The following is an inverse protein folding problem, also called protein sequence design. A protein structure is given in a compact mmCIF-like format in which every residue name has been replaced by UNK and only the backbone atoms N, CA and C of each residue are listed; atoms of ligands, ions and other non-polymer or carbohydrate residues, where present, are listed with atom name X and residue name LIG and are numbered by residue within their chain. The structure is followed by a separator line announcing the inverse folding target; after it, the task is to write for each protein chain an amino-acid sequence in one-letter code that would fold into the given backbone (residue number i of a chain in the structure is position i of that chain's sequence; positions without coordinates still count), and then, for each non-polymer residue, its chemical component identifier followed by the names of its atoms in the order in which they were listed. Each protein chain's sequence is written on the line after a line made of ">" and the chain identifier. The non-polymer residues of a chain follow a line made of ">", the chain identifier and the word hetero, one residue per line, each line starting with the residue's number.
data_IF_838188307459
#
_entry.id   IF_838188307459
#
_cell.length_a   1.000
_cell.length_b   1.000
_cell.length_c   1.000
_cell.angle_alpha   90.00
_cell.angle_beta   90.00
_cell.angle_gamma   90.00
#
_symmetry.space_group_name_H-M   'P 1'
#
loop_
_entity.id
_entity.type
_entity.pdbx_description
1 polymer ?
#
# COMPACT_ATOMS: atom_id res chain seq x y z
N UNK A 1 -3.71 -26.71 5.35
CA UNK A 1 -3.97 -28.08 6.44
C UNK A 1 -4.71 -27.77 7.27
N UNK A 2 -6.32 -27.37 6.80
CA UNK A 2 -7.48 -26.99 7.52
C UNK A 2 -8.53 -28.16 7.09
N UNK A 3 -8.78 -28.58 6.10
CA UNK A 3 -9.62 -29.13 5.44
C UNK A 3 -9.19 -31.00 6.17
N UNK A 4 -7.90 -31.07 6.01
CA UNK A 4 -7.61 -32.46 7.24
C UNK A 4 -7.98 -32.88 8.42
N UNK A 5 -8.05 -31.54 8.94
CA UNK A 5 -8.49 -31.23 10.64
C UNK A 5 -9.89 -31.05 11.19
N UNK A 6 -10.82 -31.12 10.26
CA UNK A 6 -12.56 -30.31 9.93
C UNK A 6 -13.20 -31.22 9.10
N UNK A 7 -13.41 -32.36 9.45
CA UNK A 7 -14.37 -33.50 8.48
C UNK A 7 -15.93 -32.51 8.20
N UNK A 8 -16.27 -31.69 9.06
CA UNK A 8 -17.71 -31.34 9.05
C UNK A 8 -17.74 -29.44 8.73
N UNK A 9 -16.57 -29.44 8.26
CA UNK A 9 -16.79 -27.55 7.51
C UNK A 9 -17.59 -27.64 6.54
N UNK A 10 -18.38 -26.74 6.68
CA UNK A 10 -19.63 -26.05 6.31
C UNK A 10 -18.81 -25.36 5.46
N UNK A 11 -19.43 -25.25 3.38
CA UNK A 11 -19.10 -24.71 2.54
C UNK A 11 -18.83 -23.29 2.76
N UNK A 12 -19.98 -22.63 3.30
CA UNK A 12 -19.62 -21.33 4.18
C UNK A 12 -18.85 -20.90 4.74
N UNK A 13 -18.14 -21.65 5.62
CA UNK A 13 -16.89 -21.37 6.38
C UNK A 13 -15.58 -21.46 5.61
N UNK A 14 -15.32 -22.42 4.20
CA UNK A 14 -14.34 -22.35 3.48
C UNK A 14 -14.33 -21.40 3.06
N UNK A 15 -15.40 -20.70 2.02
CA UNK A 15 -15.53 -19.52 1.44
C UNK A 15 -15.21 -18.51 2.29
N UNK A 16 -15.30 -18.16 3.55
CA UNK A 16 -15.64 -16.79 4.71
C UNK A 16 -13.92 -17.05 4.90
N UNK A 17 -13.45 -18.38 4.98
CA UNK A 17 -11.50 -18.41 5.22
C UNK A 17 -11.12 -18.19 4.01
N UNK A 18 -11.61 -18.30 2.72
CA UNK A 18 -10.88 -17.82 1.64
C UNK A 18 -10.87 -16.71 1.23
N UNK A 19 -11.96 -15.68 1.99
CA UNK A 19 -12.42 -14.14 1.72
C UNK A 19 -11.41 -13.23 2.31
N UNK A 20 -11.53 -13.69 3.85
CA UNK A 20 -11.06 -13.10 4.83
C UNK A 20 -8.90 -13.14 4.63
N UNK A 21 -9.03 -14.45 3.77
CA UNK A 21 -7.27 -14.39 3.89
C UNK A 21 -6.71 -13.93 2.62
N UNK A 22 -7.67 -13.73 1.45
CA UNK A 22 -7.61 -13.18 0.31
C UNK A 22 -7.52 -11.30 0.85
N UNK A 23 -8.43 -11.12 1.31
CA UNK A 23 -8.37 -9.66 1.88
C UNK A 23 -7.20 -9.32 2.38
N UNK A 24 -6.77 -10.14 3.25
CA UNK A 24 -5.52 -9.90 4.78
C UNK A 24 -3.89 -9.87 3.51
N UNK A 25 -4.28 -11.00 2.14
CA UNK A 25 -2.73 -10.36 1.57
C UNK A 25 -3.05 -9.52 0.47
N UNK A 26 -4.12 -8.91 -0.03
CA UNK A 26 -4.57 -7.94 -0.85
C UNK A 26 -3.99 -6.32 -0.16
N UNK A 27 -4.53 -6.17 1.62
CA UNK A 27 -4.17 -5.11 2.41
C UNK A 27 -2.32 -5.11 2.59
N UNK A 28 -1.66 -6.51 2.33
CA UNK A 28 -0.21 -6.45 2.76
C UNK A 28 -0.01 -6.47 1.41
N UNK A 29 -0.18 -5.86 0.01
CA UNK A 29 0.45 -5.97 -0.97
C UNK A 29 0.52 -4.39 -1.48
N UNK A 30 -1.15 -3.82 -0.90
CA UNK A 30 -1.43 -2.59 -1.14
C UNK A 30 -0.20 -1.52 0.25
N UNK A 31 -0.07 -1.87 1.03
CA UNK A 31 0.33 -1.62 1.89
C UNK A 31 2.20 -1.28 1.98
N UNK A 32 2.38 -2.09 1.51
CA UNK A 32 3.98 -1.89 0.68
C UNK A 32 3.74 -0.93 -0.43
N UNK A 33 2.70 -0.55 -1.10
CA UNK A 33 2.86 0.15 -1.99
C UNK A 33 2.69 1.74 -1.70
N UNK A 34 1.94 1.76 -0.42
CA UNK A 34 1.53 3.11 0.41
C UNK A 34 2.36 4.06 1.01
N UNK A 35 3.85 2.68 1.27
CA UNK A 35 5.06 3.87 1.61
C UNK A 35 5.60 4.58 0.15
N UNK A 36 5.72 4.91 -1.22
CA UNK A 36 5.89 5.17 -1.88
C UNK A 36 5.25 6.51 -1.94
N UNK A 37 3.66 6.39 -1.51
CA UNK A 37 2.80 7.73 -1.52
C UNK A 37 3.52 8.68 -1.04
N UNK A 38 3.60 7.87 0.79
CA UNK A 38 3.69 9.20 1.81
C UNK A 38 5.42 9.99 1.47
N UNK A 39 6.61 8.86 1.11
CA UNK A 39 7.29 9.39 0.40
C UNK A 39 7.16 10.84 -0.45
N UNK A 40 6.17 10.34 -1.43
CA UNK A 40 5.80 11.03 -2.29
C UNK A 40 5.17 12.50 -2.33
N UNK A 41 5.08 12.08 -0.70
CA UNK A 41 4.15 13.41 0.40
C UNK A 41 5.05 14.32 0.93
N UNK A 42 5.83 13.11 1.74
CA UNK A 42 6.35 13.96 2.58
C UNK A 42 7.90 14.52 2.17
N UNK A 43 8.13 14.64 1.04
CA UNK A 43 9.61 14.51 0.17
C UNK A 43 9.34 16.32 -0.24
N UNK A 44 8.85 16.34 -0.93
CA UNK A 44 8.30 18.22 -0.81
C UNK A 44 8.07 18.72 0.54
N UNK A 45 7.30 18.37 1.68
CA UNK A 45 7.21 19.40 2.46
C UNK A 45 8.59 19.31 3.25
N UNK A 46 9.41 18.47 3.09
CA UNK A 46 10.92 18.18 3.99
C UNK A 46 11.78 19.55 3.41
N UNK A 47 11.22 19.59 1.60
CA UNK A 47 11.92 20.92 0.64
C UNK A 47 11.19 22.21 1.07
N UNK A 48 10.31 22.36 1.91
CA UNK A 48 9.37 23.42 1.79
C UNK A 48 10.15 23.93 3.67
N UNK A 49 10.19 23.10 4.04
CA UNK A 49 11.39 23.17 5.54
C UNK A 49 11.94 23.38 5.58
N UNK A 50 13.63 23.02 4.52
CA UNK A 50 14.79 23.42 4.02
C UNK A 50 14.21 25.03 3.67
N UNK A 51 13.79 25.62 3.02
CA UNK A 51 13.75 26.88 2.96
C UNK A 51 13.25 27.68 3.99
N UNK A 52 12.62 27.10 4.84
CA UNK A 52 12.48 27.77 6.06
C UNK A 52 13.48 28.18 7.13
N UNK A 53 14.51 27.16 7.19
CA UNK A 53 14.98 27.22 8.15
C UNK A 53 16.51 28.04 7.08
N UNK A 54 16.86 27.81 5.91
CA UNK A 54 17.50 28.76 5.02
C UNK A 54 16.91 30.52 5.49
N UNK A 55 16.15 30.82 4.93
CA UNK A 55 15.63 32.02 5.17
C UNK A 55 15.56 32.43 6.91
N UNK A 56 15.73 31.32 7.82
CA UNK A 56 15.80 31.72 9.12
C UNK A 56 17.02 32.12 9.18
N UNK A 57 18.15 31.31 8.62
CA UNK A 57 19.44 31.49 9.09
C UNK A 57 19.67 32.78 8.33
N UNK A 58 19.77 33.29 6.70
CA UNK A 58 19.68 34.46 6.48
C UNK A 58 19.49 35.88 7.09
N UNK A 59 18.01 35.70 7.63
CA UNK A 59 17.32 36.92 8.49
C UNK A 59 18.59 36.71 9.97
N UNK A 60 19.02 35.78 10.38
CA UNK A 60 19.95 35.95 11.43
C UNK A 60 21.61 36.79 11.32
N UNK A 61 21.96 36.67 10.21
CA UNK A 61 23.06 36.96 9.67
C UNK A 61 23.27 38.78 9.37
N UNK A 62 21.32 38.75 8.81
CA UNK A 62 21.01 40.69 8.63
C UNK A 62 21.45 41.35 10.36
N UNK A 63 21.11 40.76 11.01
CA UNK A 63 21.34 41.44 12.33
C UNK A 63 22.56 41.39 12.92
N UNK A 64 23.46 40.76 12.23
CA UNK A 64 25.17 40.36 12.94
C UNK A 64 25.96 41.40 11.72
N UNK A 65 26.09 41.74 10.78
CA UNK A 65 26.49 42.33 9.93
C UNK A 65 25.93 43.49 9.34
N UNK A 66 27.01 44.52 8.56
CA UNK A 66 26.71 46.01 8.71
C UNK A 66 27.14 46.50 7.14
N UNK A 67 25.99 46.52 6.38
CA UNK A 67 27.11 47.39 4.70
C UNK A 67 26.62 46.44 3.99
N UNK A 68 27.38 45.85 2.81
CA UNK A 68 26.95 45.60 1.55
C UNK A 68 27.03 43.95 1.23
N UNK A 69 27.73 43.57 2.38
CA UNK A 69 27.95 41.92 3.14
C UNK A 69 26.81 41.02 3.16
N UNK A 70 26.05 41.96 4.12
CA UNK A 70 24.18 41.47 4.42
C UNK A 70 23.66 41.31 3.25
N UNK A 71 23.66 41.78 1.73
CA UNK A 71 22.47 41.61 0.36
C UNK A 71 23.10 40.27 0.42
N UNK A 72 24.64 40.11 0.54
CA UNK A 72 25.61 38.60 -0.38
C UNK A 72 25.12 37.58 0.83
N UNK A 73 25.06 37.81 2.07
CA UNK A 73 24.50 36.83 3.00
C UNK A 73 23.26 36.47 2.28
N UNK A 74 22.07 37.21 2.90
CA UNK A 74 20.69 37.31 1.99
C UNK A 74 20.33 36.43 0.87
N UNK A 75 21.40 36.90 -0.19
CA UNK A 75 21.01 35.92 -1.42
C UNK A 75 21.45 34.52 -1.66
N UNK A 76 22.77 34.53 -0.72
CA UNK A 76 22.92 32.94 -0.03
C UNK A 76 22.20 32.28 0.28
N UNK A 77 21.90 32.66 1.29
CA UNK A 77 20.56 31.84 2.23
C UNK A 77 19.42 31.44 1.23
N UNK A 78 19.10 32.77 0.53
CA UNK A 78 17.57 32.39 -0.24
C UNK A 78 17.87 30.98 -1.33
N UNK A 79 19.34 31.56 -2.24
CA UNK A 79 19.51 30.36 -2.76
C UNK A 79 19.42 29.12 -2.61
N UNK A 80 20.23 29.00 -1.58
CA UNK A 80 19.88 27.75 -0.68
C UNK A 80 18.90 27.25 -0.01
N UNK A 81 17.86 27.97 -0.06
CA UNK A 81 16.68 27.95 -0.05
C UNK A 81 15.98 27.04 -0.97
N UNK A 82 16.39 28.03 -1.90
CA UNK A 82 15.38 27.18 -3.43
C UNK A 82 16.33 25.77 -3.91
N UNK A 83 17.71 25.22 -3.56
CA UNK A 83 17.66 24.60 -3.63
C UNK A 83 17.01 23.30 -2.81
N UNK A 84 16.84 23.62 -1.61
CA UNK A 84 16.03 22.17 -1.07
C UNK A 84 15.12 22.27 -1.44
N UNK A 85 14.26 22.99 -2.07
CA UNK A 85 12.85 22.92 -2.39
C UNK A 85 12.56 21.90 -3.68
N UNK A 86 14.23 22.53 -4.56
CA UNK A 86 14.47 21.95 -5.97
C UNK A 86 14.51 19.94 -5.63
N UNK A 87 15.52 19.94 -4.40
CA UNK A 87 15.82 18.42 -4.00
C UNK A 87 14.88 18.29 -3.17
N UNK A 88 13.66 18.19 -2.81
CA UNK A 88 12.31 17.98 -2.52
C UNK A 88 11.53 17.56 -3.18
N UNK A 89 11.40 18.37 -4.44
CA UNK A 89 10.50 17.87 -5.88
C UNK A 89 11.33 16.79 -6.21
N UNK A 90 12.74 16.81 -6.62
CA UNK A 90 13.29 16.11 -7.34
C UNK A 90 13.46 14.28 -6.56
N UNK A 91 12.97 14.10 -5.52
CA UNK A 91 12.93 12.71 -4.61
C UNK A 91 11.08 12.53 -4.46
N UNK A 92 10.47 13.87 -4.53
CA UNK A 92 8.78 13.47 -4.00
C UNK A 92 8.24 12.84 -5.95
N UNK A 93 8.83 13.44 -6.82
CA UNK A 93 8.65 13.26 -8.15
C UNK A 93 8.77 11.73 -8.73
N UNK A 94 10.11 11.34 -8.38
CA UNK A 94 10.00 10.04 -8.78
C UNK A 94 9.38 9.40 -8.35
N UNK A 95 8.90 9.33 -6.82
CA UNK A 95 8.74 8.44 -5.74
C UNK A 95 6.87 8.29 -6.02
N UNK A 96 6.34 9.73 -6.03
CA UNK A 96 4.83 9.65 -6.67
C UNK A 96 5.36 8.97 -8.53
N UNK A 97 5.75 8.84 -9.12
CA UNK A 97 5.78 8.16 -10.62
C UNK A 97 5.93 6.83 -10.25
N UNK A 98 6.73 6.24 -9.70
CA UNK A 98 7.02 4.82 -8.88
C UNK A 98 5.64 4.33 -8.20
N UNK A 99 5.12 4.95 -7.15
CA UNK A 99 3.45 4.78 -6.68
C UNK A 99 2.89 4.22 -7.94
N UNK A 100 2.54 5.29 -8.57
CA UNK A 100 1.54 5.24 -9.58
C UNK A 100 1.22 3.54 -10.38
N UNK A 101 3.05 3.27 -10.77
CA UNK A 101 3.31 2.16 -11.63
C UNK A 101 2.90 0.84 -11.14
N UNK A 102 3.37 0.78 -9.71
CA UNK A 102 3.51 -0.07 -8.18
C UNK A 102 1.89 -0.83 -7.77
N UNK A 103 1.18 0.97 -7.75
CA UNK A 103 0.20 0.44 -7.09
C UNK A 103 -0.58 -0.15 -8.98
N UNK A 104 -0.82 0.19 -9.83
CA UNK A 104 -2.10 -0.41 -10.77
C UNK A 104 -1.21 -2.10 -10.83
N UNK A 105 0.22 -2.19 -10.71
CA UNK A 105 0.76 -3.72 -11.15
C UNK A 105 -0.22 -4.40 -9.47
N UNK A 106 0.08 -3.85 -8.39
CA UNK A 106 -0.68 -4.92 -7.23
C UNK A 106 -1.82 -4.88 -7.12
N UNK A 107 -2.86 -3.45 -7.93
CA UNK A 107 -4.17 -4.13 -8.20
C UNK A 107 -4.49 -4.91 -8.84
N UNK A 108 -3.77 -5.40 -10.25
CA UNK A 108 -3.81 -6.15 -11.11
C UNK A 108 -3.53 -7.54 -10.36
N UNK A 109 -2.27 -7.69 -9.47
CA UNK A 109 -2.69 -8.93 -8.46
C UNK A 109 -3.37 -9.08 -8.07
N UNK A 110 -4.03 -8.05 -6.72
CA UNK A 110 -5.18 -8.80 -6.68
C UNK A 110 -6.57 -9.18 -7.25
N UNK A 111 -6.92 -8.45 -8.09
CA UNK A 111 -7.97 -8.77 -9.16
C UNK A 111 -8.07 -10.05 -9.66
N UNK A 112 -6.72 -10.64 -10.05
CA UNK A 112 -6.27 -12.01 -10.57
C UNK A 112 -6.25 -12.81 -9.42
N UNK A 113 -6.43 -12.71 -7.72
CA UNK A 113 -6.25 -13.84 -7.08
C UNK A 113 -7.25 -13.93 -6.69
N UNK A 114 -8.23 -12.58 -6.62
CA UNK A 114 -9.71 -12.65 -6.46
C UNK A 114 -10.43 -13.46 -7.15
N UNK A 115 -10.17 -13.82 -8.88
CA UNK A 115 -10.81 -14.46 -9.69
C UNK A 115 -10.40 -15.39 -9.47
N UNK A 116 -9.42 -15.72 -8.99
CA UNK A 116 -8.66 -17.54 -8.85
C UNK A 116 -9.34 -17.59 -7.81
N UNK A 117 -9.59 -17.23 -6.52
CA UNK A 117 -10.36 -17.71 -5.31
C UNK A 117 -11.49 -17.97 -6.07
N UNK A 118 -12.43 -16.94 -6.40
CA UNK A 118 -13.59 -17.03 -6.86
C UNK A 118 -13.65 -18.68 -7.72
N UNK A 119 -13.12 -19.33 -8.55
CA UNK A 119 -12.76 -20.31 -9.44
C UNK A 119 -12.88 -21.37 -8.64
N UNK A 120 -11.59 -21.40 -8.04
CA UNK A 120 -11.48 -22.67 -6.67
C UNK A 120 -12.65 -22.81 -5.83
N UNK A 121 -13.43 -21.97 -5.40
CA UNK A 121 -14.60 -21.95 -4.25
C UNK A 121 -15.77 -22.39 -5.26
N UNK A 122 -15.83 -22.06 -6.54
CA UNK A 122 -17.14 -22.74 -7.53
C UNK A 122 -16.82 -24.38 -7.64
N UNK A 123 -15.62 -24.88 -8.27
CA UNK A 123 -15.31 -26.18 -8.17
C UNK A 123 -15.55 -26.55 -6.51
N UNK A 124 -14.86 -26.24 -5.91
CA UNK A 124 -15.15 -27.03 -4.59
C UNK A 124 -16.52 -26.95 -4.37
N UNK A 125 -17.61 -25.50 -4.55
CA UNK A 125 -18.55 -26.11 -4.40
C UNK A 125 -19.60 -27.14 -5.41
N UNK A 126 -19.30 -27.41 -6.55
CA UNK A 126 -19.80 -28.14 -7.49
C UNK A 126 -19.73 -29.75 -6.65
N UNK A 127 -18.61 -29.87 -6.05
CA UNK A 127 -18.07 -31.57 -5.99
C UNK A 127 -18.81 -31.53 -4.43
N UNK A 128 -19.12 -30.33 -3.45
CA UNK A 128 -19.64 -30.70 -2.25
C UNK A 128 -21.24 -31.08 -2.35
N UNK A 129 -21.92 -30.55 -3.53
CA UNK A 129 -22.75 -30.44 -3.89
C UNK A 129 -23.12 -32.16 -4.25
N UNK A 130 -22.61 -32.96 -4.97
CA UNK A 130 -22.18 -34.21 -5.36
C UNK A 130 -22.29 -35.20 -4.29
N UNK A 131 -21.51 -34.66 -3.13
CA UNK A 131 -21.22 -35.74 -2.02
C UNK A 131 -22.21 -35.66 -1.00
N UNK A 132 -23.20 -34.77 -1.12
CA UNK A 132 -24.38 -34.38 -0.34
C UNK A 132 -25.51 -35.78 -1.35
N UNK A 133 -25.52 -35.78 -2.29
CA UNK A 133 -26.84 -36.60 -3.29
C UNK A 133 -26.24 -37.86 -3.23
N UNK A 134 -25.49 -38.55 -2.21
CA UNK A 134 -24.42 -39.64 -2.39
C UNK A 134 -24.93 -40.59 -1.27
N UNK A 135 -25.57 -39.45 -0.20
CA UNK A 135 -26.57 -40.53 1.08
C UNK A 135 -27.41 -40.97 1.15
N UNK A 136 -28.25 -42.01 0.01
CA UNK A 136 -29.24 -42.38 -0.18
C UNK A 136 -29.49 -43.03 1.11
N UNK A 137 -30.45 -43.04 2.28
CA UNK A 137 -31.01 -43.77 3.03
C UNK A 137 -30.37 -45.18 3.02
N UNK A 138 -29.45 -45.83 3.49
CA UNK A 138 -29.59 -47.58 4.08
C UNK A 138 -29.89 -47.56 4.94
N UNK A 139 -30.64 -47.49 6.04
CA UNK A 139 -31.14 -47.90 7.14
C UNK A 139 -32.84 -47.15 7.49
N UNK A 140 -33.98 -47.94 7.28
CA UNK A 140 -34.05 -49.69 7.50
C UNK A 140 -35.46 -50.15 6.41
N UNK A 141 -34.74 -51.50 5.21
CA UNK A 141 -34.98 -52.79 4.78
C UNK A 141 -34.56 -53.76 5.35
N UNK A 142 -34.39 -54.14 6.02
CA UNK A 142 -34.39 -55.57 6.61
C UNK A 142 -34.29 -55.78 7.66
N UNK A 143 -35.99 -56.50 7.87
CA UNK A 143 -37.00 -56.86 9.36
C UNK A 143 -37.32 -56.64 10.38
#
# INVERSE_FOLDING_TARGET
>A
DFTTKNPHADFQQVREIAETEGTRVAASLNNRVIYLADIGMIAPLLGLLGTVFGIIHSFGALGSDIGSARYVALSRGISEALVNTAAGLAIGIPAMMFYAFFRGKAQKLISELEAASTHVLALISLQYGKRVERTPVLIEEEL
#
